data_IF_184829978733
#
_entry.id   IF_184829978733
#
_cell.length_a   1.000
_cell.length_b   1.000
_cell.length_c   1.000
_cell.angle_alpha   90.00
_cell.angle_beta   90.00
_cell.angle_gamma   90.00
#
_symmetry.space_group_name_H-M   'P 1'
#
loop_
_entity.id
_entity.type
_entity.pdbx_description
1 polymer ?
#
# COMPACT_ATOMS: atom_id res chain seq x y z
N UNK A 1 -11.77 23.72 -16.27
CA UNK A 1 -11.98 22.03 -16.41
C UNK A 1 -11.82 21.92 -15.10
N UNK A 2 -12.81 21.41 -14.47
CA UNK A 2 -13.32 20.59 -13.04
C UNK A 2 -12.63 19.66 -13.21
N UNK A 3 -11.51 18.74 -12.29
CA UNK A 3 -10.84 17.78 -12.65
C UNK A 3 -11.51 17.13 -10.81
N UNK A 4 -12.59 16.06 -11.57
CA UNK A 4 -13.32 14.81 -10.98
C UNK A 4 -12.32 14.00 -10.15
N UNK A 5 -11.34 14.80 -8.57
CA UNK A 5 -10.31 14.12 -8.12
C UNK A 5 -12.03 13.00 -7.22
N UNK A 6 -11.17 11.94 -7.68
CA UNK A 6 -12.11 10.74 -6.69
C UNK A 6 -11.46 10.89 -5.35
N UNK A 7 -12.75 11.63 -4.21
CA UNK A 7 -12.91 11.68 -2.84
C UNK A 7 -12.20 10.46 -2.13
N UNK A 8 -11.89 9.32 -2.95
CA UNK A 8 -10.86 7.97 -2.51
C UNK A 8 -9.27 8.36 -3.18
N UNK A 9 -8.25 8.93 -2.80
CA UNK A 9 -7.37 8.43 -3.23
C UNK A 9 -7.05 6.87 -3.34
N UNK A 10 -6.68 6.35 -4.52
CA UNK A 10 -6.42 5.17 -4.94
C UNK A 10 -5.11 5.24 -5.73
N UNK A 11 -4.24 4.23 -5.02
CA UNK A 11 -2.79 3.63 -5.65
C UNK A 11 -2.81 2.68 -6.18
N UNK A 12 -2.72 2.50 -7.87
CA UNK A 12 -3.03 1.55 -8.35
C UNK A 12 -1.54 1.01 -8.42
N UNK A 13 -1.27 -0.29 -7.66
CA UNK A 13 0.34 -0.69 -8.14
C UNK A 13 0.58 -2.03 -8.85
N UNK A 14 1.09 -2.23 -9.83
CA UNK A 14 1.39 -3.63 -10.65
C UNK A 14 2.79 -3.89 -10.95
N UNK A 15 3.05 -5.28 -11.04
CA UNK A 15 4.36 -5.95 -11.70
C UNK A 15 4.53 -7.02 -10.61
N UNK A 16 5.04 -8.04 -10.94
CA UNK A 16 5.38 -9.33 -9.98
C UNK A 16 6.42 -9.00 -9.15
N UNK A 17 7.01 -8.13 -8.62
CA UNK A 17 7.70 -7.60 -7.80
C UNK A 17 6.83 -6.91 -6.66
N UNK A 18 5.51 -7.14 -6.70
CA UNK A 18 4.89 -7.37 -5.36
C UNK A 18 5.04 -8.47 -4.54
N UNK A 19 4.85 -9.55 -5.29
CA UNK A 19 5.29 -10.85 -4.89
C UNK A 19 6.56 -11.39 -4.19
N UNK A 20 7.80 -11.06 -4.71
CA UNK A 20 9.17 -10.96 -4.76
C UNK A 20 9.26 -9.96 -3.26
N UNK A 21 8.57 -8.44 -3.04
CA UNK A 21 8.40 -8.42 -2.24
C UNK A 21 7.30 -8.42 -1.01
N UNK A 22 7.40 -9.50 -0.90
CA UNK A 22 6.16 -10.16 0.03
C UNK A 22 4.93 -9.69 0.22
N UNK A 23 4.27 -8.87 -0.95
CA UNK A 23 2.66 -8.64 -0.93
C UNK A 23 2.31 -9.12 -1.89
N UNK A 24 1.79 -10.60 -1.86
CA UNK A 24 1.28 -12.05 -2.28
C UNK A 24 -0.49 -11.40 -3.01
N UNK A 25 -1.37 -11.96 -3.14
CA UNK A 25 -2.62 -11.81 -3.22
C UNK A 25 -3.37 -12.28 -1.59
N UNK A 26 -4.05 -11.81 -1.17
CA UNK A 26 -4.21 -11.85 0.06
C UNK A 26 -3.51 -11.48 0.99
N UNK A 27 -2.36 -11.28 1.14
CA UNK A 27 -1.60 -10.61 2.20
C UNK A 27 -2.09 -9.59 2.97
N UNK A 28 -2.38 -9.82 4.11
CA UNK A 28 -2.60 -8.21 4.93
C UNK A 28 -1.32 -7.30 4.55
N UNK A 29 -1.37 -5.87 4.50
CA UNK A 29 -0.62 -5.06 4.22
C UNK A 29 -0.75 -4.28 5.59
N UNK A 30 0.11 -3.21 6.29
CA UNK A 30 0.07 -1.76 6.55
C UNK A 30 0.78 -0.66 5.97
N UNK A 31 -0.18 -0.05 5.94
CA UNK A 31 0.12 1.35 5.09
C UNK A 31 0.51 2.47 6.30
N UNK A 32 1.47 3.24 6.24
CA UNK A 32 2.11 4.17 7.45
C UNK A 32 2.35 5.52 6.13
N UNK A 33 2.06 6.22 6.40
CA UNK A 33 2.61 7.80 5.68
C UNK A 33 3.35 8.63 6.82
N UNK A 34 4.31 8.93 6.36
CA UNK A 34 5.87 9.91 6.89
C UNK A 34 6.04 10.63 6.30
N UNK A 35 6.66 11.65 6.67
CA UNK A 35 6.68 12.88 5.74
C UNK A 35 7.14 12.76 4.53
N UNK A 36 6.43 12.97 3.44
CA UNK A 36 6.54 12.86 2.11
C UNK A 36 6.62 11.50 1.46
N UNK A 37 5.97 10.11 1.94
CA UNK A 37 6.20 9.12 2.11
C UNK A 37 4.88 8.05 2.30
N UNK A 38 4.48 7.49 1.52
CA UNK A 38 3.49 6.60 1.82
C UNK A 38 4.46 4.76 2.10
N UNK A 39 4.56 4.50 3.23
CA UNK A 39 5.22 3.10 3.19
C UNK A 39 3.98 2.47 3.51
N UNK A 40 4.38 1.05 2.68
CA UNK A 40 3.96 0.11 2.33
C UNK A 40 4.59 -1.42 2.70
N UNK A 41 4.17 -2.16 4.40
CA UNK A 41 5.06 -3.01 4.81
C UNK A 41 4.02 -3.81 5.48
N UNK A 42 4.70 -5.41 5.47
CA UNK A 42 3.90 -6.29 6.01
C UNK A 42 3.53 -6.24 7.44
N UNK A 43 2.56 -6.03 7.82
CA UNK A 43 1.60 -6.39 9.15
C UNK A 43 3.13 -7.30 10.17
N UNK A 44 3.23 -6.31 10.96
CA UNK A 44 4.61 -6.56 12.15
C UNK A 44 3.55 -8.01 12.91
N UNK A 45 3.98 -9.15 13.51
CA UNK A 45 2.89 -10.11 13.88
C UNK A 45 3.48 -9.44 15.34
N UNK A 46 2.13 -9.26 15.73
CA UNK A 46 1.47 -8.84 17.63
C UNK A 46 2.48 -9.60 18.34
N UNK A 47 4.05 -9.10 18.82
CA UNK A 47 4.70 -9.81 19.89
C UNK A 47 3.30 -10.23 21.10
N UNK A 48 3.54 -11.70 21.66
CA UNK A 48 2.88 -12.42 22.49
C UNK A 48 3.17 -11.53 23.90
#
# INVERSE_FOLDING_TARGET
MSRFYNRHPSLHLKGDWLEEAGFGTDTPVTISVERGQLVIGVPRPFPP
#
